data_IF_890427957308
#
_entry.id   IF_890427957308
#
_cell.length_a   1.000
_cell.length_b   1.000
_cell.length_c   1.000
_cell.angle_alpha   90.00
_cell.angle_beta   90.00
_cell.angle_gamma   90.00
#
_symmetry.space_group_name_H-M   'P 1'
#
loop_
_entity.id
_entity.type
_entity.pdbx_description
1 polymer ?
#
# COMPACT_ATOMS: atom_id res chain seq x y z
N UNK A 1 25.58 9.82 -22.05
CA UNK A 1 25.10 8.90 -20.64
C UNK A 1 25.73 9.88 -19.39
N UNK A 2 24.83 9.53 -18.55
CA UNK A 2 25.36 10.41 -17.23
C UNK A 2 25.47 9.21 -16.23
N UNK A 3 26.31 9.49 -15.32
CA UNK A 3 26.80 8.53 -14.53
C UNK A 3 26.88 9.06 -12.81
N UNK A 4 26.62 7.94 -12.16
CA UNK A 4 26.46 8.13 -10.64
C UNK A 4 27.76 8.45 -10.21
N UNK A 5 27.93 10.07 -9.45
CA UNK A 5 29.01 10.45 -8.77
C UNK A 5 29.73 10.35 -7.52
N UNK A 6 27.82 10.47 -6.83
CA UNK A 6 27.47 10.37 -5.43
C UNK A 6 26.44 9.52 -4.81
N UNK A 7 26.63 8.68 -3.80
CA UNK A 7 25.35 8.24 -3.40
C UNK A 7 25.60 8.52 -1.56
N UNK A 8 24.45 8.67 -1.23
CA UNK A 8 24.73 9.49 0.21
C UNK A 8 23.12 9.03 0.74
N UNK A 9 23.43 8.24 2.10
CA UNK A 9 22.63 7.91 2.87
C UNK A 9 22.15 8.72 4.05
N UNK A 10 20.96 8.81 4.59
CA UNK A 10 21.24 9.70 6.23
C UNK A 10 19.72 8.74 7.03
N UNK A 11 19.99 9.10 8.03
CA UNK A 11 18.25 8.74 9.07
C UNK A 11 17.81 9.77 8.98
N UNK A 12 16.04 9.87 8.43
CA UNK A 12 15.21 10.64 9.05
C UNK A 12 14.20 10.13 9.81
N UNK A 13 12.73 11.27 9.97
CA UNK A 13 12.29 10.40 10.77
C UNK A 13 10.85 10.00 10.38
N UNK A 14 10.21 9.14 10.20
CA UNK A 14 8.73 8.80 9.17
C UNK A 14 8.05 9.42 10.41
N UNK A 15 6.67 9.44 9.75
CA UNK A 15 5.26 10.10 10.15
C UNK A 15 4.94 9.31 11.78
N UNK A 16 5.71 8.20 12.17
CA UNK A 16 5.67 7.79 13.76
C UNK A 16 6.50 8.11 14.45
N UNK A 17 7.39 9.09 13.95
CA UNK A 17 8.76 9.56 14.76
C UNK A 17 9.85 8.26 14.75
N UNK A 18 9.92 7.12 13.95
CA UNK A 18 10.88 6.33 13.83
C UNK A 18 11.71 6.71 13.28
N UNK A 19 13.03 6.18 13.08
CA UNK A 19 13.91 6.26 12.04
C UNK A 19 13.75 5.67 10.88
N UNK A 20 13.93 6.43 9.91
CA UNK A 20 13.85 5.69 8.51
C UNK A 20 15.33 6.00 7.47
N UNK A 21 15.13 5.41 6.42
CA UNK A 21 16.30 5.85 5.54
C UNK A 21 16.04 6.46 4.27
N UNK A 22 16.65 7.78 4.02
CA UNK A 22 16.74 8.40 2.92
C UNK A 22 17.55 8.26 2.27
N UNK A 23 17.90 8.40 0.91
CA UNK A 23 19.31 8.24 -0.08
C UNK A 23 19.27 10.04 -0.90
N UNK A 24 19.89 10.12 -1.27
CA UNK A 24 20.67 11.24 -2.38
C UNK A 24 21.18 10.39 -3.43
N UNK A 25 20.78 10.57 -4.39
CA UNK A 25 22.41 10.03 -5.58
C UNK A 25 22.12 11.17 -6.56
N UNK A 26 23.67 11.62 -6.86
CA UNK A 26 24.10 12.91 -7.88
C UNK A 26 24.81 12.02 -9.34
N UNK A 27 24.27 12.35 -10.09
CA UNK A 27 24.76 11.95 -11.35
C UNK A 27 25.97 13.12 -11.88
N UNK A 28 26.79 12.89 -12.95
CA UNK A 28 28.24 13.68 -12.67
C UNK A 28 27.62 14.98 -14.05
N UNK A 29 25.98 14.96 -14.76
CA UNK A 29 25.40 16.38 -14.90
C UNK A 29 24.61 16.91 -14.06
N UNK A 30 24.74 16.52 -12.89
CA UNK A 30 24.00 17.59 -11.73
C UNK A 30 22.77 16.97 -11.52
N UNK A 31 22.28 15.95 -12.19
CA UNK A 31 20.92 15.51 -11.63
C UNK A 31 20.88 15.00 -10.32
N UNK A 32 20.27 15.45 -9.23
CA UNK A 32 19.94 14.85 -7.93
C UNK A 32 18.56 13.99 -7.38
N UNK A 33 18.22 12.66 -7.37
CA UNK A 33 17.40 12.09 -6.84
C UNK A 33 17.50 11.48 -5.38
N UNK A 34 16.34 12.13 -4.86
CA UNK A 34 16.25 11.87 -3.45
C UNK A 34 14.78 11.03 -3.31
N UNK A 35 15.01 9.96 -2.58
CA UNK A 35 14.34 9.01 -2.06
C UNK A 35 14.04 8.48 -0.34
N UNK A 36 12.90 8.72 0.45
CA UNK A 36 12.98 8.06 1.35
C UNK A 36 12.21 6.81 1.61
N UNK A 37 12.12 6.07 2.48
CA UNK A 37 11.40 4.51 2.34
C UNK A 37 10.34 4.33 3.78
N UNK A 38 9.36 3.97 3.60
CA UNK A 38 8.08 3.62 4.35
C UNK A 38 8.52 2.36 5.00
N UNK A 39 7.90 2.39 6.53
CA UNK A 39 8.34 1.36 6.96
C UNK A 39 6.75 0.75 7.94
N UNK A 40 6.65 -0.67 8.08
CA UNK A 40 5.45 -1.21 8.22
C UNK A 40 4.74 -1.38 10.05
N UNK A 41 4.39 -1.38 10.39
CA UNK A 41 3.46 -1.24 11.94
C UNK A 41 3.41 -2.78 12.12
N UNK A 42 2.66 -3.43 10.99
CA UNK A 42 2.42 -4.97 11.13
C UNK A 42 3.30 -5.70 9.64
N UNK A 43 3.99 -6.39 9.75
CA UNK A 43 5.06 -7.33 9.08
C UNK A 43 4.63 -8.44 8.33
N UNK A 44 4.49 -8.90 7.28
CA UNK A 44 3.85 -10.28 6.77
C UNK A 44 4.95 -10.85 7.02
N UNK A 45 5.09 -11.89 7.58
CA UNK A 45 6.37 -13.32 7.77
C UNK A 45 7.52 -13.59 6.65
N UNK A 46 6.83 -12.85 5.18
CA UNK A 46 7.40 -13.56 4.21
C UNK A 46 8.37 -11.95 3.15
N UNK A 47 7.89 -11.03 4.21
CA UNK A 47 8.45 -10.01 3.57
C UNK A 47 10.04 -9.65 3.84
N UNK A 48 10.64 -8.80 2.75
CA UNK A 48 11.83 -8.83 2.45
C UNK A 48 12.08 -7.72 4.29
N UNK A 49 13.53 -8.11 4.92
CA UNK A 49 13.68 -7.71 6.35
C UNK A 49 14.14 -6.14 6.12
N UNK A 50 13.46 -5.09 6.52
CA UNK A 50 13.66 -4.02 7.52
C UNK A 50 14.94 -4.23 8.17
N UNK A 51 16.54 -3.61 8.08
CA UNK A 51 17.27 -3.52 8.91
C UNK A 51 17.50 -2.03 10.04
N UNK A 52 16.95 -3.12 11.30
CA UNK A 52 17.42 -2.24 12.28
C UNK A 52 18.76 -2.34 12.95
N UNK A 53 19.07 -1.21 14.05
CA UNK A 53 20.13 -1.26 14.84
C UNK A 53 20.05 -2.20 15.92
N UNK A 54 18.16 -2.25 16.38
CA UNK A 54 18.64 -2.91 17.45
C UNK A 54 19.26 -2.45 18.72
N UNK A 55 19.71 -1.32 19.12
CA UNK A 55 19.96 -0.65 20.44
C UNK A 55 19.08 0.20 20.89
N UNK A 56 18.71 -0.63 22.31
CA UNK A 56 17.64 0.06 22.48
C UNK A 56 17.83 1.17 23.69
N UNK A 57 19.02 1.77 23.31
CA UNK A 57 19.55 3.04 24.10
C UNK A 57 19.03 3.98 23.25
N UNK A 58 18.87 3.32 21.78
CA UNK A 58 18.52 4.61 20.78
C UNK A 58 17.30 4.58 19.88
N UNK A 59 16.41 5.05 20.41
CA UNK A 59 15.10 5.65 19.15
C UNK A 59 14.43 3.69 19.46
N UNK A 60 14.46 3.34 21.13
CA UNK A 60 14.12 2.27 21.52
C UNK A 60 14.30 0.69 20.31
N UNK A 61 15.57 0.83 19.88
CA UNK A 61 16.02 -0.02 19.10
C UNK A 61 15.56 0.22 17.45
N UNK A 62 14.92 0.86 17.32
CA UNK A 62 14.45 1.28 15.89
C UNK A 62 15.59 2.41 15.51
N UNK A 63 16.33 2.39 15.43
CA UNK A 63 17.32 2.93 14.83
C UNK A 63 17.82 2.16 13.21
N UNK A 64 18.14 2.66 12.32
CA UNK A 64 18.63 2.35 10.72
C UNK A 64 19.79 3.16 10.41
N UNK A 65 20.98 3.29 11.64
CA UNK A 65 22.47 3.58 11.19
C UNK A 65 22.95 2.05 10.77
N UNK A 66 22.83 1.15 10.40
CA UNK A 66 23.33 0.04 10.12
C UNK A 66 22.90 0.22 8.40
N UNK A 67 21.82 0.22 8.33
CA UNK A 67 21.02 0.79 6.81
C UNK A 67 21.83 1.99 6.29
N UNK A 68 22.01 2.89 6.72
CA UNK A 68 23.00 3.76 6.07
C UNK A 68 23.80 3.52 6.20
N UNK A 69 24.98 3.09 7.07
CA UNK A 69 26.00 2.51 6.32
C UNK A 69 26.68 1.40 5.75
N UNK A 70 25.74 1.33 5.52
CA UNK A 70 25.81 -0.19 4.41
C UNK A 70 25.46 0.12 3.38
N UNK A 71 24.63 1.39 3.08
CA UNK A 71 24.47 2.00 2.08
C UNK A 71 25.80 2.92 1.14
N UNK A 72 26.37 3.57 2.51
CA UNK A 72 27.44 4.55 2.18
C UNK A 72 28.58 4.02 2.22
N UNK A 73 29.13 2.93 3.03
CA UNK A 73 30.30 2.18 2.70
C UNK A 73 30.34 1.19 1.80
N UNK A 74 28.95 0.32 1.44
CA UNK A 74 29.23 -0.96 0.08
C UNK A 74 28.57 -0.32 -1.09
N UNK A 75 26.90 0.21 -0.91
CA UNK A 75 26.45 0.26 -2.30
C UNK A 75 26.90 1.40 -2.74
N UNK A 76 27.31 2.00 -2.40
CA UNK A 76 27.92 3.36 -3.22
C UNK A 76 29.18 3.32 -3.61
N UNK A 77 29.95 2.90 -2.89
CA UNK A 77 31.39 2.10 -3.34
C UNK A 77 31.21 0.94 -4.71
N UNK A 78 29.95 0.12 -4.82
CA UNK A 78 30.12 -0.34 -5.78
C UNK A 78 29.10 -0.12 -7.30
N UNK A 79 28.16 1.42 -6.95
CA UNK A 79 27.36 1.99 -8.03
C UNK A 79 28.17 3.18 -8.91
N UNK A 80 29.01 3.33 -7.93
CA UNK A 80 29.49 4.74 -8.46
C UNK A 80 30.26 4.65 -9.94
N UNK A 81 30.00 5.02 -10.89
CA UNK A 81 30.33 5.08 -12.07
C UNK A 81 29.61 4.48 -13.02
N UNK A 82 28.41 3.94 -12.73
CA UNK A 82 27.28 3.20 -12.97
C UNK A 82 26.40 4.32 -14.12
N UNK A 83 26.28 4.24 -15.17
CA UNK A 83 25.27 4.68 -16.16
C UNK A 83 23.70 4.78 -15.04
N UNK A 84 23.33 5.86 -15.52
CA UNK A 84 21.92 6.21 -13.73
C UNK A 84 20.58 5.45 -14.70
N UNK A 85 20.32 5.26 -16.02
CA UNK A 85 19.63 4.58 -16.83
C UNK A 85 19.50 3.16 -16.31
N UNK A 86 20.53 2.92 -16.14
CA UNK A 86 21.02 0.70 -15.91
C UNK A 86 20.18 0.63 -14.55
N UNK A 87 19.22 1.01 -14.19
CA UNK A 87 17.92 0.53 -13.35
C UNK A 87 18.11 -0.97 -12.54
N UNK A 88 17.91 -1.86 -13.58
CA UNK A 88 17.52 -3.18 -13.50
C UNK A 88 18.94 -4.17 -13.42
N UNK A 89 20.09 -3.34 -13.71
CA UNK A 89 21.54 -3.83 -13.50
C UNK A 89 21.95 -3.13 -12.12
N UNK A 90 21.61 -2.43 -11.87
CA UNK A 90 21.87 -1.55 -10.54
C UNK A 90 21.06 -2.74 -9.49
N UNK A 91 19.27 -2.53 -9.35
CA UNK A 91 18.84 -3.24 -8.48
C UNK A 91 19.07 -4.84 -8.25
N UNK A 92 19.90 -5.54 -9.56
CA UNK A 92 20.54 -6.61 -9.73
C UNK A 92 21.57 -6.62 -8.59
N UNK A 93 22.61 -6.16 -9.19
CA UNK A 93 24.24 -5.94 -8.52
C UNK A 93 23.50 -5.66 -6.94
N UNK A 94 22.76 -5.15 -6.14
CA UNK A 94 22.21 -4.58 -4.62
C UNK A 94 22.13 -5.99 -3.99
N UNK A 95 21.02 -6.52 -5.05
CA UNK A 95 20.99 -7.81 -4.74
C UNK A 95 21.81 -9.25 -4.05
N UNK A 96 22.76 -9.20 -5.03
CA UNK A 96 24.02 -9.89 -5.10
C UNK A 96 25.06 -9.64 -4.18
N UNK A 97 25.67 -8.11 -3.99
CA UNK A 97 25.82 -8.14 -2.62
C UNK A 97 25.38 -7.97 -1.68
N UNK A 98 24.11 -8.37 -1.22
CA UNK A 98 23.25 -8.79 -0.10
C UNK A 98 23.60 -10.20 0.27
N UNK A 99 23.22 -10.91 -1.07
CA UNK A 99 23.46 -12.31 -0.94
C UNK A 99 22.40 -13.14 0.20
N UNK A 100 21.36 -12.60 0.61
CA UNK A 100 20.26 -13.15 0.70
C UNK A 100 18.88 -13.21 0.16
N UNK A 101 18.28 -14.71 0.86
CA UNK A 101 16.69 -14.40 0.18
C UNK A 101 16.10 -13.44 0.34
N UNK A 102 15.99 -12.56 1.92
CA UNK A 102 14.96 -11.78 1.82
C UNK A 102 16.14 -10.12 2.44
N UNK A 103 17.27 -10.15 1.74
CA UNK A 103 17.71 -9.13 2.16
C UNK A 103 18.17 -8.83 3.12
N UNK A 104 18.53 -9.40 4.20
CA UNK A 104 19.01 -9.31 5.58
C UNK A 104 20.37 -8.78 6.18
N UNK A 105 20.58 -8.64 5.10
CA UNK A 105 22.42 -8.30 5.17
C UNK A 105 22.81 -6.81 5.35
N UNK A 106 22.01 -6.17 3.95
CA UNK A 106 22.40 -4.87 3.79
C UNK A 106 21.03 -4.48 4.48
N UNK A 107 19.99 -5.01 4.05
CA UNK A 107 18.53 -4.48 4.80
C UNK A 107 17.41 -4.22 3.39
N UNK A 108 16.71 -4.31 3.57
CA UNK A 108 15.80 -4.27 2.31
C UNK A 108 15.40 -2.75 1.95
N UNK A 109 15.45 -2.01 3.52
CA UNK A 109 15.49 -0.42 3.39
C UNK A 109 16.69 0.19 2.43
N UNK A 110 18.00 -0.14 2.69
CA UNK A 110 18.77 0.36 2.33
C UNK A 110 19.02 -0.06 1.01
N UNK A 111 18.36 -0.94 0.32
CA UNK A 111 18.40 -1.26 -1.45
C UNK A 111 17.59 -0.35 -1.45
N UNK A 112 16.25 -0.33 -1.38
CA UNK A 112 14.96 0.61 -1.58
C UNK A 112 15.08 1.88 -1.95
N UNK A 113 15.85 2.42 -1.23
CA UNK A 113 16.22 3.52 -1.17
C UNK A 113 17.18 4.09 -2.16
N UNK A 114 18.34 3.08 -2.31
CA UNK A 114 18.46 3.69 -3.45
C UNK A 114 18.41 3.13 -4.63
N UNK A 115 17.59 2.17 -4.66
CA UNK A 115 16.59 2.20 -6.02
C UNK A 115 15.70 3.11 -6.44
N UNK A 116 15.05 3.28 -5.33
CA UNK A 116 13.92 4.90 -5.73
C UNK A 116 14.82 5.96 -6.24
N UNK A 117 16.18 5.84 -5.21
CA UNK A 117 16.85 7.15 -5.59
C UNK A 117 17.35 7.45 -7.15
N UNK A 118 17.81 6.34 -7.32
CA UNK A 118 18.83 6.02 -9.10
C UNK A 118 17.89 6.49 -9.34
N UNK A 119 16.21 6.04 -9.75
CA UNK A 119 15.13 6.14 -10.81
C UNK A 119 14.90 7.68 -10.99
N UNK A 120 14.69 8.19 -9.33
CA UNK A 120 14.60 9.86 -9.97
C UNK A 120 15.88 10.37 -10.02
N UNK A 121 16.98 9.97 -9.99
CA UNK A 121 18.33 11.14 -10.11
C UNK A 121 17.83 10.73 -11.87
N UNK A 122 17.67 9.59 -12.67
CA UNK A 122 17.47 9.13 -14.42
C UNK A 122 16.52 10.04 -14.76
N UNK A 123 15.25 9.95 -13.80
CA UNK A 123 14.06 10.70 -14.32
C UNK A 123 14.16 12.29 -14.26
N UNK A 124 15.19 13.12 -13.85
CA UNK A 124 15.68 14.46 -14.10
C UNK A 124 16.61 14.39 -14.91
N UNK A 125 17.50 13.41 -15.29
CA UNK A 125 18.50 13.76 -15.76
C UNK A 125 17.70 13.32 -17.59
N UNK A 126 16.45 12.58 -17.61
CA UNK A 126 15.74 12.85 -18.70
C UNK A 126 14.99 13.94 -18.71
N UNK A 127 15.00 14.67 -17.89
CA UNK A 127 13.65 16.05 -17.78
C UNK A 127 12.55 15.80 -17.99
N UNK A 128 12.21 14.86 -17.35
CA UNK A 128 10.60 13.87 -17.09
C UNK A 128 10.24 13.52 -15.60
N UNK A 129 8.31 13.90 -15.22
CA UNK A 129 8.40 13.54 -14.28
C UNK A 129 8.48 12.14 -14.18
N UNK A 130 8.60 11.66 -12.85
CA UNK A 130 9.01 10.12 -12.14
C UNK A 130 8.28 9.42 -13.04
N UNK A 131 6.97 9.59 -13.10
CA UNK A 131 5.47 8.38 -13.54
C UNK A 131 6.10 8.47 -14.90
N UNK A 132 6.13 9.33 -15.77
CA UNK A 132 6.49 8.87 -17.76
C UNK A 132 7.85 8.57 -17.65
N UNK A 133 9.13 8.97 -17.00
CA UNK A 133 10.17 8.06 -17.16
C UNK A 133 9.80 6.88 -16.58
N UNK A 134 9.37 6.27 -15.60
CA UNK A 134 9.23 4.41 -15.52
C UNK A 134 8.02 4.20 -16.44
N UNK A 135 7.11 4.66 -16.84
CA UNK A 135 5.99 4.30 -17.32
C UNK A 135 5.80 4.62 -19.03
N UNK A 136 6.52 5.43 -19.28
CA UNK A 136 6.59 5.79 -20.83
C UNK A 136 5.53 6.34 -21.29
N UNK A 137 5.59 6.57 -22.47
CA UNK A 137 4.38 7.11 -23.08
C UNK A 137 2.70 6.74 -22.81
N UNK A 138 2.21 5.55 -22.47
CA UNK A 138 1.36 5.01 -21.90
C UNK A 138 0.96 5.12 -20.01
N UNK A 139 1.92 5.85 -19.79
CA UNK A 139 1.67 6.30 -18.21
C UNK A 139 0.69 7.06 -17.95
N UNK A 140 -0.75 7.49 -17.69
CA UNK A 140 -1.47 8.23 -17.93
C UNK A 140 -2.92 7.60 -17.42
N UNK A 141 -2.54 6.24 -16.82
CA UNK A 141 -4.40 5.87 -15.62
C UNK A 141 -3.92 6.99 -14.52
N UNK A 142 -4.89 7.52 -13.67
CA UNK A 142 -4.99 7.95 -12.46
C UNK A 142 -5.54 6.73 -11.40
N UNK A 143 -4.99 6.53 -10.59
CA UNK A 143 -5.86 5.57 -10.10
C UNK A 143 -6.90 5.80 -8.93
N UNK A 144 -7.79 4.97 -8.58
CA UNK A 144 -9.19 5.20 -7.67
C UNK A 144 -8.67 4.94 -6.04
N UNK A 145 -8.78 5.98 -5.45
CA UNK A 145 -8.71 6.08 -4.38
C UNK A 145 -9.27 5.11 -3.61
N UNK A 146 -8.93 4.12 -2.01
CA UNK A 146 -8.82 3.54 -1.36
C UNK A 146 -8.42 4.14 0.11
N UNK A 147 -9.93 4.54 0.76
CA UNK A 147 -8.86 5.88 1.44
C UNK A 147 -9.77 5.38 3.10
N UNK A 148 -8.83 5.20 3.89
CA UNK A 148 -9.02 4.60 5.12
C UNK A 148 -9.34 5.53 5.79
N UNK A 149 -10.95 5.39 6.23
CA UNK A 149 -11.41 6.46 6.81
C UNK A 149 -11.80 6.06 8.18
N UNK A 150 -12.08 4.57 8.57
CA UNK A 150 -12.15 4.37 9.81
C UNK A 150 -11.31 3.00 10.63
N UNK A 151 -10.52 3.10 11.79
CA UNK A 151 -9.44 1.90 11.93
C UNK A 151 -10.44 1.60 13.06
N UNK A 152 -9.70 -0.31 12.98
CA UNK A 152 -10.35 -1.16 14.08
C UNK A 152 -8.83 -2.08 14.04
N UNK A 153 -8.67 -2.95 14.63
CA UNK A 153 -7.78 -4.17 14.69
C UNK A 153 -6.10 -3.87 14.96
N UNK A 154 -5.23 -4.21 14.59
CA UNK A 154 -3.65 -3.45 15.23
C UNK A 154 -3.60 -1.85 15.01
N UNK A 155 -4.41 -1.17 13.99
CA UNK A 155 -4.42 0.21 13.88
C UNK A 155 -5.32 0.96 14.97
N UNK A 156 -6.34 0.71 16.05
CA UNK A 156 -6.90 1.26 16.58
C UNK A 156 -6.76 0.68 17.52
N UNK A 157 -7.19 0.95 19.21
CA UNK A 157 -6.98 0.40 20.71
C UNK A 157 -8.79 0.39 20.76
N UNK A 158 -9.80 -0.24 19.79
CA UNK A 158 -11.56 -0.15 20.17
C UNK A 158 -11.46 -2.08 19.98
N UNK A 159 -12.95 -2.35 19.81
CA UNK A 159 -13.54 -3.77 19.45
C UNK A 159 -13.55 -4.02 18.22
N UNK A 160 -12.97 -2.93 17.57
CA UNK A 160 -13.09 -3.61 16.14
C UNK A 160 -12.21 -4.49 15.48
N UNK A 161 -12.75 -5.79 15.21
CA UNK A 161 -11.00 -6.90 14.46
C UNK A 161 -10.88 -6.25 13.56
N UNK A 162 -11.49 -6.09 12.30
CA UNK A 162 -11.05 -5.66 11.21
C UNK A 162 -10.14 -4.03 11.10
N UNK A 163 -9.39 -4.25 10.49
CA UNK A 163 -8.00 -3.10 10.60
C UNK A 163 -8.29 -2.26 10.04
N UNK A 164 -9.05 -1.94 8.77
CA UNK A 164 -9.52 -0.84 7.72
C UNK A 164 -10.69 -1.21 7.00
N UNK A 165 -11.37 0.08 6.82
CA UNK A 165 -12.89 1.14 6.42
C UNK A 165 -12.58 1.67 5.58
N UNK A 166 -13.13 1.21 4.38
CA UNK A 166 -11.95 1.91 3.33
C UNK A 166 -13.61 2.92 2.19
N UNK A 167 -13.30 4.04 2.11
CA UNK A 167 -14.37 4.55 0.97
C UNK A 167 -13.84 4.34 -0.88
N UNK A 168 -14.31 4.43 -1.39
CA UNK A 168 -13.80 4.18 -2.87
C UNK A 168 -14.64 5.09 -3.72
N UNK A 169 -14.59 6.39 -4.13
CA UNK A 169 -15.60 7.24 -4.95
C UNK A 169 -15.70 6.76 -6.42
N UNK A 170 -16.25 4.96 -6.43
CA UNK A 170 -16.32 4.85 -7.49
C UNK A 170 -17.24 5.42 -8.91
N UNK A 171 -17.76 6.35 -8.84
CA UNK A 171 -18.83 6.85 -9.61
C UNK A 171 -17.92 8.57 -9.82
N UNK A 172 -17.23 8.76 -9.63
CA UNK A 172 -16.30 10.07 -9.58
C UNK A 172 -16.48 10.38 -11.33
N UNK A 173 -16.11 11.58 -11.94
CA UNK A 173 -16.05 11.46 -13.30
C UNK A 173 -14.12 11.69 -13.23
N UNK A 174 -13.82 12.24 -12.05
CA UNK A 174 -11.93 11.94 -12.27
C UNK A 174 -11.17 11.85 -11.10
N UNK A 175 -9.99 12.09 -10.84
CA UNK A 175 -9.32 12.14 -9.39
C UNK A 175 -9.94 12.53 -8.41
N UNK A 176 -9.89 14.31 -8.68
CA UNK A 176 -9.66 15.38 -7.93
C UNK A 176 -10.97 15.71 -7.62
N UNK A 177 -11.74 15.31 -8.34
CA UNK A 177 -13.69 14.90 -7.97
C UNK A 177 -14.02 13.90 -6.36
N UNK A 178 -13.10 12.46 -7.08
CA UNK A 178 -13.17 11.41 -5.92
C UNK A 178 -12.59 11.54 -4.77
N UNK A 179 -12.04 12.75 -4.97
CA UNK A 179 -10.51 12.93 -3.93
C UNK A 179 -11.57 14.16 -2.67
N UNK A 180 -12.21 14.97 -3.88
CA UNK A 180 -13.28 15.95 -3.18
C UNK A 180 -14.36 15.07 -1.91
N UNK A 181 -15.28 14.11 -3.00
CA UNK A 181 -16.22 13.28 -2.70
C UNK A 181 -15.48 12.45 -0.90
N UNK A 182 -14.24 12.05 -1.08
CA UNK A 182 -13.64 11.35 0.06
C UNK A 182 -13.35 12.22 1.02
N UNK A 183 -13.00 13.74 0.89
CA UNK A 183 -12.66 14.74 1.60
C UNK A 183 -13.96 15.34 2.75
N UNK A 184 -15.35 15.02 1.75
CA UNK A 184 -16.63 15.69 2.40
C UNK A 184 -17.06 14.73 3.08
N UNK A 185 -17.06 13.38 2.66
CA UNK A 185 -17.23 11.91 3.76
C UNK A 185 -16.40 11.83 4.56
N UNK A 186 -15.36 11.87 4.96
CA UNK A 186 -14.56 12.33 6.40
C UNK A 186 -15.18 13.49 7.44
N UNK A 187 -15.09 14.65 6.83
CA UNK A 187 -15.59 15.56 7.50
C UNK A 187 -16.72 15.21 8.13
N UNK A 188 -17.67 14.61 7.07
CA UNK A 188 -19.57 14.07 7.58
C UNK A 188 -19.41 12.86 9.00
N UNK A 189 -18.22 12.24 8.29
CA UNK A 189 -17.65 11.03 9.63
C UNK A 189 -17.38 11.38 10.84
N UNK A 190 -16.67 12.63 10.44
CA UNK A 190 -16.32 13.16 12.16
C UNK A 190 -17.63 14.05 12.55
N UNK A 191 -18.36 14.54 11.92
CA UNK A 191 -19.44 14.56 12.56
C UNK A 191 -20.52 13.58 13.18
N UNK A 192 -20.96 12.93 12.22
CA UNK A 192 -21.47 11.58 13.45
C UNK A 192 -20.61 10.94 14.19
N UNK A 193 -19.57 10.62 14.37
CA UNK A 193 -18.87 10.55 15.53
C UNK A 193 -19.15 10.97 16.84
N UNK A 194 -19.01 12.69 16.20
CA UNK A 194 -19.50 13.59 17.29
C UNK A 194 -20.25 13.48 18.16
N UNK A 195 -21.38 13.32 17.06
CA UNK A 195 -22.56 13.07 17.45
C UNK A 195 -23.21 11.99 18.03
N UNK A 196 -22.89 10.82 17.86
CA UNK A 196 -22.77 9.33 18.40
C UNK A 196 -21.84 9.76 19.81
N UNK A 197 -21.31 10.48 20.01
CA UNK A 197 -20.46 10.86 21.80
C UNK A 197 -18.48 9.57 21.68
N UNK A 198 -18.11 9.49 20.37
CA UNK A 198 -16.71 8.62 20.16
C UNK A 198 -16.45 9.64 19.60
N UNK A 199 -14.97 8.96 19.78
CA UNK A 199 -13.37 9.61 19.73
C UNK A 199 -13.48 10.35 18.39
N UNK A 200 -12.70 11.55 17.79
CA UNK A 200 -12.79 11.76 16.46
C UNK A 200 -11.16 11.96 16.35
N UNK A 201 -10.39 11.16 17.41
CA UNK A 201 -9.04 11.11 16.82
C UNK A 201 -8.75 10.05 16.15
N UNK A 202 -7.58 10.60 15.22
CA UNK A 202 -6.88 9.60 13.98
C UNK A 202 -5.70 8.99 14.26
N UNK A 203 -6.09 7.56 13.75
CA UNK A 203 -4.64 6.79 14.09
C UNK A 203 -3.89 6.89 13.12
N UNK A 204 -2.88 6.20 13.12
CA UNK A 204 -1.28 6.63 11.87
C UNK A 204 -2.03 6.71 10.25
N UNK A 205 -2.55 6.15 9.66
CA UNK A 205 -3.24 6.42 8.54
C UNK A 205 -3.75 7.77 8.30
N UNK A 206 -4.55 8.32 9.18
CA UNK A 206 -5.29 9.58 9.20
C UNK A 206 -6.35 9.02 9.31
N UNK A 207 -7.13 8.08 9.50
CA UNK A 207 -8.41 7.26 9.48
C UNK A 207 -8.92 7.68 11.18
N UNK A 208 -10.30 8.11 10.71
CA UNK A 208 -10.60 7.65 12.90
C UNK A 208 -10.20 6.84 13.60
N UNK A 209 -10.23 6.67 14.75
CA UNK A 209 -10.44 5.80 15.83
C UNK A 209 -11.15 5.58 17.14
N UNK A 210 -11.99 5.60 16.43
CA UNK A 210 -13.41 5.66 18.01
C UNK A 210 -13.41 4.37 18.39
N UNK A 211 -13.87 3.97 19.70
CA UNK A 211 -14.29 3.16 20.08
C UNK A 211 -15.54 2.31 20.17
N UNK A 212 -16.14 2.26 18.88
CA UNK A 212 -16.79 1.91 18.22
C UNK A 212 -17.17 -0.02 18.99
N UNK A 213 -18.09 -0.53 19.06
CA UNK A 213 -18.36 -1.88 19.59
C UNK A 213 -18.26 -3.12 18.72
N UNK A 214 -18.58 -3.12 17.59
CA UNK A 214 -18.10 -3.91 16.69
C UNK A 214 -17.85 -3.73 14.82
N UNK A 215 -17.76 -4.54 14.25
CA UNK A 215 -17.75 -4.45 12.65
C UNK A 215 -18.19 -4.01 12.05
N UNK A 216 -19.98 -4.67 12.81
CA UNK A 216 -21.01 -3.99 11.76
C UNK A 216 -21.18 -2.58 12.15
N UNK A 217 -21.15 -2.28 13.25
CA UNK A 217 -21.43 -0.53 13.34
C UNK A 217 -20.35 -0.09 12.78
N UNK A 218 -19.17 -0.55 12.76
CA UNK A 218 -18.27 0.05 12.32
C UNK A 218 -18.50 0.66 10.10
N UNK A 219 -18.69 -0.92 10.32
CA UNK A 219 -19.34 -0.31 8.82
C UNK A 219 -20.81 0.45 8.46
N UNK A 220 -21.56 0.07 9.27
CA UNK A 220 -22.88 0.92 9.29
C UNK A 220 -22.71 2.49 9.72
N UNK A 221 -22.03 2.96 10.34
CA UNK A 221 -21.27 4.03 10.68
C UNK A 221 -20.62 4.90 9.58
N UNK A 222 -19.97 4.22 8.95
CA UNK A 222 -19.59 4.86 7.40
C UNK A 222 -20.94 5.24 6.07
N UNK A 223 -21.39 4.16 6.39
CA UNK A 223 -22.61 4.19 5.16
C UNK A 223 -23.69 5.45 5.45
N UNK A 224 -23.64 5.18 7.37
CA UNK A 224 -24.16 6.53 7.84
C UNK A 224 -23.90 7.67 7.12
N UNK A 225 -22.52 8.11 7.45
CA UNK A 225 -21.90 9.20 7.09
C UNK A 225 -21.61 9.69 5.20
N UNK A 226 -21.44 8.44 4.30
CA UNK A 226 -21.44 8.52 3.31
C UNK A 226 -23.46 9.04 2.80
N UNK A 227 -24.00 8.63 3.47
CA UNK A 227 -25.87 9.30 3.05
C UNK A 227 -25.81 10.69 3.56
N UNK A 228 -24.83 10.93 4.54
CA UNK A 228 -25.50 12.72 5.28
C UNK A 228 -24.77 13.29 4.62
N UNK A 229 -23.58 12.76 3.78
CA UNK A 229 -22.69 13.83 2.55
C UNK A 229 -23.24 13.84 1.82
N UNK A 230 -24.55 13.22 1.44
CA UNK A 230 -25.51 13.70 -0.07
C UNK A 230 -24.96 12.68 -1.49
N UNK A 231 -24.16 11.31 -0.51
CA UNK A 231 -24.09 10.90 -1.76
C UNK A 231 -24.52 8.80 -1.67
N UNK A 232 -24.54 8.49 -3.23
CA UNK A 232 -25.39 7.14 -3.20
C UNK A 232 -24.06 6.34 -2.95
N UNK A 233 -24.35 5.35 -1.87
CA UNK A 233 -23.87 4.01 -1.15
C UNK A 233 -23.91 3.24 -2.62
N UNK A 234 -23.09 2.15 -2.85
CA UNK A 234 -22.37 1.50 -3.93
C UNK A 234 -22.85 1.68 -5.06
N UNK A 235 -22.92 3.25 -5.80
CA UNK A 235 -23.30 3.72 -7.11
C UNK A 235 -22.04 4.94 -7.50
N UNK A 236 -22.06 5.49 -6.33
CA UNK A 236 -21.09 6.41 -6.02
C UNK A 236 -19.96 6.57 -5.55
N UNK A 237 -20.33 5.52 -3.96
CA UNK A 237 -18.97 5.57 -3.07
C UNK A 237 -19.29 3.93 -2.87
N UNK A 238 -18.56 3.28 -3.18
CA UNK A 238 -18.35 1.93 -3.02
C UNK A 238 -17.64 1.85 -1.22
N UNK A 239 -17.40 0.30 -0.88
CA UNK A 239 -16.79 0.15 0.23
C UNK A 239 -15.46 -0.69 -0.04
N UNK A 240 -14.17 -0.52 0.88
CA UNK A 240 -12.94 -1.81 0.44
C UNK A 240 -12.75 -1.74 1.89
N UNK A 241 -12.46 -2.81 2.17
CA UNK A 241 -11.70 -3.45 3.70
C UNK A 241 -10.69 -4.23 3.52
N UNK A 242 -9.93 -3.94 4.83
CA UNK A 242 -8.62 -4.58 5.36
C UNK A 242 -9.06 -5.46 6.15
N UNK A 243 -8.82 -6.54 6.52
CA UNK A 243 -9.23 -7.81 7.20
C UNK A 243 -8.38 -7.97 8.25
N UNK A 244 -7.13 -7.97 7.24
CA UNK A 244 -6.18 -8.45 8.13
C UNK A 244 -6.10 -9.73 8.87
N UNK A 245 -6.29 -10.51 8.14
CA UNK A 245 -6.94 -11.92 9.11
C UNK A 245 -5.74 -12.69 9.50
N UNK A 246 -4.48 -12.64 8.97
CA UNK A 246 -3.70 -12.95 9.63
C UNK A 246 -3.76 -13.18 11.14
N UNK A 247 -3.56 -11.42 11.89
CA UNK A 247 -3.68 -11.51 12.72
C UNK A 247 -5.04 -12.18 13.97
N UNK A 248 -6.18 -12.65 13.01
CA UNK A 248 -7.07 -13.38 13.97
C UNK A 248 -6.80 -14.76 13.60
N UNK A 249 -5.76 -15.33 13.09
CA UNK A 249 -5.47 -16.52 12.71
C UNK A 249 -4.77 -17.55 13.80
N UNK A 250 -5.65 -18.15 14.84
CA UNK A 250 -4.75 -18.88 15.64
C UNK A 250 -4.32 -20.08 15.06
N UNK A 251 -3.13 -20.77 15.02
CA UNK A 251 -2.33 -21.52 13.84
C UNK A 251 -2.29 -22.39 14.71
N UNK A 252 -2.52 -22.74 16.59
CA UNK A 252 -2.95 -24.21 17.50
C UNK A 252 -4.02 -25.06 17.38
N UNK A 253 -5.41 -23.57 17.10
CA UNK A 253 -6.54 -24.04 17.11
C UNK A 253 -6.99 -24.03 15.70
N UNK A 254 -6.05 -23.94 14.19
CA UNK A 254 -6.51 -23.89 13.00
C UNK A 254 -7.97 -22.91 13.15
N UNK A 255 -8.23 -22.14 13.36
CA UNK A 255 -9.22 -20.91 13.72
C UNK A 255 -8.90 -19.61 13.63
N UNK A 256 -10.16 -18.85 13.27
CA UNK A 256 -9.88 -17.43 13.31
C UNK A 256 -10.61 -16.98 14.77
N UNK A 257 -10.27 -16.01 14.70
CA UNK A 257 -10.68 -15.68 16.53
C UNK A 257 -11.16 -14.30 16.47
N UNK A 258 -12.31 -13.53 16.72
CA UNK A 258 -12.42 -12.33 16.72
C UNK A 258 -12.26 -11.88 18.09
N UNK A 259 -10.75 -11.81 18.46
CA UNK A 259 -10.34 -11.46 19.90
C UNK A 259 -10.70 -9.74 20.47
N UNK A 260 -11.06 -9.19 19.74
CA UNK A 260 -11.40 -7.25 19.96
C UNK A 260 -12.49 -7.83 20.45
N UNK A 261 -13.79 -8.10 19.63
CA UNK A 261 -15.47 -8.31 19.77
C UNK A 261 -16.02 -8.83 20.82
N UNK A 262 -16.31 -10.37 20.31
CA UNK A 262 -16.90 -10.96 20.66
C UNK A 262 -16.42 -12.39 21.10
N UNK A 263 -14.99 -12.58 20.94
CA UNK A 263 -14.23 -13.94 20.94
C UNK A 263 -14.82 -15.19 19.99
N UNK A 264 -15.66 -15.00 19.41
CA UNK A 264 -16.13 -15.81 18.45
C UNK A 264 -14.83 -16.62 17.66
N UNK A 265 -14.50 -17.75 17.67
CA UNK A 265 -13.95 -19.07 16.61
C UNK A 265 -14.47 -19.06 15.75
N UNK A 266 -14.33 -19.40 14.33
CA UNK A 266 -14.49 -19.68 13.40
C UNK A 266 -13.67 -20.48 12.49
N UNK A 267 -13.99 -21.67 11.75
CA UNK A 267 -13.05 -21.73 10.74
C UNK A 267 -12.91 -21.56 9.21
N UNK A 268 -12.33 -21.56 8.60
CA UNK A 268 -11.76 -21.17 7.28
C UNK A 268 -13.02 -21.39 6.41
N UNK A 269 -14.00 -22.05 6.42
CA UNK A 269 -15.29 -22.18 5.71
C UNK A 269 -15.99 -21.17 6.26
N UNK A 270 -16.47 -21.10 7.70
CA UNK A 270 -17.34 -20.64 8.24
C UNK A 270 -16.76 -18.92 8.22
N UNK A 271 -15.86 -18.78 8.09
CA UNK A 271 -15.45 -17.02 7.95
C UNK A 271 -15.89 -16.85 6.19
N UNK A 272 -15.15 -17.77 5.63
CA UNK A 272 -16.10 -17.44 3.75
C UNK A 272 -17.36 -17.41 3.81
N UNK A 273 -18.38 -18.04 4.85
CA UNK A 273 -19.50 -17.61 4.59
C UNK A 273 -19.78 -16.30 5.05
N UNK A 274 -19.44 -16.50 6.23
CA UNK A 274 -19.31 -14.69 7.07
C UNK A 274 -19.20 -13.52 6.12
N UNK A 275 -17.95 -13.45 5.02
CA UNK A 275 -17.39 -12.61 3.75
C UNK A 275 -18.67 -12.94 3.11
N UNK A 276 -19.40 -14.22 2.35
CA UNK A 276 -20.56 -13.82 1.45
C UNK A 276 -21.56 -13.46 2.15
N UNK A 277 -21.98 -13.07 3.19
CA UNK A 277 -22.64 -12.70 3.55
C UNK A 277 -22.69 -11.25 3.72
N UNK A 278 -21.91 -10.57 4.13
CA UNK A 278 -21.44 -9.09 4.38
C UNK A 278 -21.36 -8.76 2.89
N UNK A 279 -20.81 -8.99 1.86
CA UNK A 279 -21.04 -9.05 0.11
C UNK A 279 -22.26 -8.51 -0.22
N UNK A 280 -23.25 -9.66 0.13
CA UNK A 280 -24.12 -9.74 0.35
C UNK A 280 -25.09 -8.83 0.36
N UNK A 281 -24.86 -8.44 2.13
CA UNK A 281 -25.56 -6.76 2.56
C UNK A 281 -25.18 -5.71 2.68
N UNK A 282 -23.77 -5.83 2.63
CA UNK A 282 -22.85 -3.87 2.16
C UNK A 282 -22.13 -3.80 0.78
N UNK A 283 -22.13 -2.72 0.10
CA UNK A 283 -21.57 -2.39 -0.89
C UNK A 283 -20.02 -2.38 -0.53
N UNK A 284 -19.85 -3.62 -0.43
CA UNK A 284 -18.61 -4.36 -0.68
C UNK A 284 -17.81 -4.59 -1.60
N UNK A 285 -16.79 -4.04 -2.11
CA UNK A 285 -16.76 -4.56 -3.68
C UNK A 285 -14.56 -4.71 -3.59
N UNK A 286 -14.14 -4.31 -2.68
CA UNK A 286 -12.81 -5.48 -2.44
C UNK A 286 -12.86 -5.42 -1.10
N UNK A 287 -12.01 -6.76 -0.28
CA UNK A 287 -11.57 -7.14 0.36
C UNK A 287 -10.01 -7.64 0.54
N UNK A 288 -9.18 -6.83 1.25
CA UNK A 288 -7.95 -7.18 1.33
C UNK A 288 -7.48 -8.18 2.41
N UNK A 289 -6.82 -9.36 2.23
CA UNK A 289 -6.33 -10.42 3.15
C UNK A 289 -7.73 -10.92 3.98
N UNK A 290 -8.53 -10.86 3.08
CA UNK A 290 -9.75 -12.11 3.67
C UNK A 290 -9.72 -13.54 4.45
N UNK A 291 -8.75 -13.56 4.23
CA UNK A 291 -8.24 -15.22 4.94
C UNK A 291 -6.62 -14.83 5.54
N UNK A 292 -6.15 -15.84 6.42
CA UNK A 292 -4.89 -15.72 7.06
C UNK A 292 -3.60 -15.90 5.49
N UNK A 293 -2.67 -15.61 5.70
CA UNK A 293 -1.02 -15.37 4.33
C UNK A 293 -0.79 -16.68 4.39
N UNK A 294 -1.18 -18.25 5.01
CA UNK A 294 -0.76 -18.90 4.26
C UNK A 294 -2.00 -20.17 4.32
N UNK A 295 -3.28 -19.72 4.69
CA UNK A 295 -4.48 -20.45 4.34
C UNK A 295 -4.62 -20.50 3.24
N UNK A 296 -4.13 -21.20 2.14
CA UNK A 296 -4.22 -21.21 1.05
C UNK A 296 -5.31 -22.10 0.61
N UNK A 297 -6.17 -22.74 1.35
CA UNK A 297 -7.35 -23.75 1.41
C UNK A 297 -8.37 -22.49 1.39
N UNK A 298 -8.44 -21.64 2.89
CA UNK A 298 -9.43 -20.81 2.78
C UNK A 298 -9.53 -19.80 1.79
N UNK A 299 -8.13 -19.44 1.17
CA UNK A 299 -8.22 -18.07 -0.16
C UNK A 299 -8.65 -18.89 -1.03
N UNK A 300 -8.74 -20.36 -1.61
CA UNK A 300 -9.48 -20.71 -2.40
C UNK A 300 -10.66 -21.33 -2.74
N UNK A 301 -11.51 -21.65 -1.32
CA UNK A 301 -12.98 -21.32 -1.19
C UNK A 301 -13.32 -19.75 -1.07
N UNK A 302 -12.73 -18.91 -0.16
CA UNK A 302 -13.27 -17.60 -0.64
C UNK A 302 -13.31 -17.23 -2.07
N UNK A 303 -12.02 -17.36 -2.86
CA UNK A 303 -12.07 -16.79 -4.46
C UNK A 303 -13.04 -17.66 -5.19
N UNK A 304 -13.48 -18.84 -5.09
CA UNK A 304 -14.77 -19.40 -5.79
C UNK A 304 -15.93 -18.65 -5.41
N UNK A 305 -16.28 -18.54 -4.06
CA UNK A 305 -17.28 -17.90 -3.44
C UNK A 305 -17.76 -16.53 -3.84
N UNK A 306 -16.76 -15.74 -3.81
CA UNK A 306 -17.49 -14.27 -3.99
C UNK A 306 -16.24 -13.79 -4.96
N UNK A 307 -15.42 -14.24 -5.63
CA UNK A 307 -14.40 -13.76 -6.61
C UNK A 307 -14.54 -13.21 -7.68
N UNK A 308 -15.81 -13.59 -8.24
CA UNK A 308 -16.70 -13.34 -9.50
C UNK A 308 -17.57 -11.78 -8.97
N UNK A 309 -17.28 -11.53 -7.91
CA UNK A 309 -18.63 -10.11 -7.31
C UNK A 309 -17.55 -9.40 -6.67
N UNK A 310 -16.39 -9.85 -5.91
CA UNK A 310 -15.54 -9.12 -5.21
C UNK A 310 -14.25 -8.93 -5.36
N UNK A 311 -13.33 -7.89 -4.76
CA UNK A 311 -11.86 -8.12 -5.63
C UNK A 311 -11.56 -8.70 -4.20
N UNK A 312 -10.79 -9.62 -4.33
CA UNK A 312 -9.64 -10.47 -3.25
C UNK A 312 -8.50 -9.86 -3.35
N UNK A 313 -8.01 -9.37 -2.52
CA UNK A 313 -6.29 -8.40 -2.77
C UNK A 313 -5.62 -9.23 -1.89
N UNK A 314 -4.37 -10.19 -2.01
CA UNK A 314 -3.63 -10.09 -1.24
C UNK A 314 -2.73 -9.05 -1.06
N UNK A 315 -2.49 -8.95 0.25
CA UNK A 315 -1.25 -8.34 0.98
C UNK A 315 -0.69 -9.32 1.87
N UNK A 316 -0.43 -9.52 2.94
CA UNK A 316 0.68 -10.45 3.23
C UNK A 316 0.48 -11.76 3.02
N UNK A 317 -0.67 -12.38 2.13
CA UNK A 317 -0.44 -13.46 1.33
C UNK A 317 0.59 -13.54 0.09
N UNK A 318 0.78 -12.31 -0.95
CA UNK A 318 1.89 -12.26 -2.07
C UNK A 318 3.16 -11.30 -1.40
N UNK A 319 3.18 -10.73 -0.74
CA UNK A 319 4.09 -9.53 -0.62
C UNK A 319 4.75 -8.73 -1.12
N UNK A 320 4.41 -8.48 -2.65
CA UNK A 320 4.48 -8.55 -3.75
C UNK A 320 6.20 -9.01 -3.95
N UNK A 321 5.88 -10.17 -3.74
CA UNK A 321 6.50 -10.54 -4.41
C UNK A 321 6.47 -12.26 -5.46
N UNK A 322 6.66 -12.66 -6.84
CA UNK A 322 6.62 -12.55 -7.54
C UNK A 322 6.49 -14.40 -7.96
N UNK A 323 7.25 -14.90 -6.64
CA UNK A 323 7.26 -16.32 -6.58
C UNK A 323 5.72 -16.97 -5.78
N UNK A 324 5.67 -15.42 -4.16
CA UNK A 324 4.09 -16.42 -4.00
C UNK A 324 3.11 -15.71 -5.01
N UNK A 325 3.07 -14.77 -5.72
CA UNK A 325 2.04 -14.54 -6.55
C UNK A 325 1.97 -15.27 -7.61
N UNK A 326 3.23 -15.99 -8.49
CA UNK A 326 2.92 -17.06 -9.23
C UNK A 326 2.12 -18.36 -8.65
N UNK A 327 2.33 -18.68 -7.14
CA UNK A 327 1.50 -19.45 -6.70
C UNK A 327 0.31 -19.04 -6.70
N UNK A 328 0.02 -18.17 -6.30
CA UNK A 328 -1.62 -17.76 -6.37
C UNK A 328 -2.34 -18.02 -7.70
N UNK A 329 -1.55 -17.72 -8.80
CA UNK A 329 -1.99 -17.19 -10.00
C UNK A 329 -2.39 -18.83 -10.49
N UNK A 330 -1.32 -19.83 -10.28
CA UNK A 330 -1.60 -21.46 -10.37
C UNK A 330 -2.69 -22.03 -9.72
N UNK A 331 -2.96 -21.26 -8.39
CA UNK A 331 -3.98 -22.32 -7.76
C UNK A 331 -5.55 -21.56 -7.52
N UNK A 332 -5.14 -20.39 -8.90
CA UNK A 332 -6.22 -19.40 -9.00
C UNK A 332 -7.07 -19.21 -7.52
N UNK A 333 -6.05 -18.27 -6.50
CA UNK A 333 -6.61 -17.83 -5.54
C UNK A 333 -5.97 -16.34 -5.72
N UNK A 334 -7.47 -15.60 -5.16
CA UNK A 334 -7.18 -13.73 -5.04
C UNK A 334 -7.77 -13.61 -6.43
N UNK A 335 -7.93 -12.08 -6.70
CA UNK A 335 -7.57 -11.66 -8.26
C UNK A 335 -7.10 -9.85 -8.22
N UNK A 336 -6.84 -9.81 -7.16
CA UNK A 336 -5.95 -8.87 -6.84
C UNK A 336 -4.38 -8.66 -6.12
N UNK A 337 -3.49 -7.70 -6.35
CA UNK A 337 -2.07 -7.86 -5.67
C UNK A 337 -2.14 -6.31 -4.60
N UNK A 338 -1.64 -6.29 -3.73
CA UNK A 338 -1.39 -5.09 -3.11
C UNK A 338 0.28 -5.04 -3.27
N UNK A 339 0.64 -3.98 -4.01
CA UNK A 339 1.99 -3.38 -4.17
C UNK A 339 2.61 -2.61 -3.15
N UNK A 340 3.51 -3.39 -2.39
CA UNK A 340 4.20 -2.45 -1.42
C UNK A 340 5.72 -2.44 -1.56
N UNK A 341 5.88 -1.34 -2.49
CA UNK A 341 7.57 -1.41 -2.77
C UNK A 341 8.89 -2.14 -1.68
N UNK A 342 8.41 -1.73 -0.16
CA UNK A 342 9.47 -1.84 0.88
C UNK A 342 9.02 -3.70 1.13
N UNK A 343 8.06 -4.69 0.57
CA UNK A 343 8.16 -5.40 0.51
C UNK A 343 9.00 -6.53 0.51
N UNK A 344 9.31 -5.98 -1.18
CA UNK A 344 10.30 -6.50 -2.23
C UNK A 344 11.56 -5.98 -2.04
N UNK A 345 11.58 -4.76 -2.15
CA UNK A 345 12.89 -3.97 -1.99
C UNK A 345 13.81 -3.54 -2.84
N UNK A 346 13.28 -3.20 -4.13
CA UNK A 346 13.70 -2.78 -5.12
C UNK A 346 12.41 -2.07 -6.42
N UNK A 347 12.65 -1.53 -6.93
CA UNK A 347 12.00 -0.87 -7.91
C UNK A 347 11.30 -2.17 -9.27
N UNK A 348 13.16 -2.53 -9.89
CA UNK A 348 12.82 -3.15 -11.01
C UNK A 348 11.45 -4.79 -10.52
N UNK A 349 12.32 -5.24 -8.98
CA UNK A 349 11.39 -6.60 -8.42
C UNK A 349 9.84 -6.01 -8.03
N UNK A 350 9.39 -4.45 -7.90
CA UNK A 350 8.07 -4.17 -7.67
C UNK A 350 7.23 -4.17 -9.11
N UNK A 351 8.17 -3.75 -10.41
CA UNK A 351 7.67 -3.26 -11.66
C UNK A 351 7.29 -4.96 -12.49
N UNK A 352 8.25 -5.72 -11.70
CA UNK A 352 8.40 -7.01 -12.40
C UNK A 352 7.08 -7.84 -12.18
N UNK A 353 6.30 -7.76 -10.23
CA UNK A 353 5.60 -8.36 -9.88
C UNK A 353 3.86 -7.64 -10.04
N UNK A 354 3.91 -6.35 -10.55
CA UNK A 354 2.63 -5.72 -11.14
C UNK A 354 2.17 -6.12 -12.67
N UNK A 355 3.66 -6.12 -13.67
CA UNK A 355 3.78 -6.72 -14.69
C UNK A 355 3.37 -7.95 -14.70
N UNK A 356 3.69 -8.94 -13.70
CA UNK A 356 2.86 -10.22 -13.67
C UNK A 356 1.64 -10.85 -13.16
N UNK A 357 1.44 -10.06 -12.00
CA UNK A 357 -0.47 -9.43 -11.97
C UNK A 357 -0.93 -8.79 -12.88
N UNK A 358 -1.00 -8.34 -13.81
CA UNK A 358 -1.49 -7.42 -14.76
C UNK A 358 -1.89 -8.37 -15.90
N UNK A 359 -0.46 -9.30 -16.32
CA UNK A 359 -0.59 -10.28 -17.32
C UNK A 359 -1.94 -11.64 -17.26
N UNK A 360 -1.72 -11.94 -16.01
CA UNK A 360 -2.60 -12.74 -15.25
C UNK A 360 -4.14 -12.07 -15.21
N UNK A 361 -4.40 -10.97 -15.34
CA UNK A 361 -5.77 -10.43 -15.19
C UNK A 361 -5.91 -10.54 -13.47
N UNK A 362 -4.88 -10.16 -12.46
CA UNK A 362 -5.20 -9.52 -11.11
C UNK A 362 -4.93 -8.08 -11.50
N UNK A 363 -5.95 -7.26 -10.73
CA UNK A 363 -5.63 -5.59 -10.20
C UNK A 363 -4.61 -5.42 -9.50
N UNK A 364 -3.69 -4.76 -9.66
CA UNK A 364 -2.72 -3.88 -8.84
C UNK A 364 -3.03 -2.27 -8.08
N UNK A 365 -3.09 -2.73 -7.08
CA UNK A 365 -3.04 -1.27 -5.74
C UNK A 365 -1.85 -0.92 -5.37
N UNK A 366 -1.48 0.10 -5.64
CA UNK A 366 -0.30 0.26 -5.16
C UNK A 366 -0.47 1.36 -3.61
N UNK A 367 0.32 0.76 -2.82
CA UNK A 367 0.20 0.95 -1.36
C UNK A 367 0.85 1.52 -0.30
N UNK A 368 0.88 2.89 0.08
CA UNK A 368 1.51 2.94 1.33
C UNK A 368 2.02 1.79 2.35
N UNK A 369 2.79 2.50 3.46
CA UNK A 369 2.57 1.99 4.52
C UNK A 369 2.33 2.27 5.73
N UNK A 370 1.85 1.98 7.48
CA UNK A 370 1.78 2.70 8.51
C UNK A 370 2.92 3.76 8.75
N UNK A 371 3.92 3.40 8.46
CA UNK A 371 5.40 4.69 9.09
C UNK A 371 5.34 5.32 7.59
N UNK A 372 5.01 6.53 7.20
CA UNK A 372 5.09 7.16 5.83
C UNK A 372 6.26 8.35 6.57
N UNK A 373 6.47 8.84 4.82
CA UNK A 373 7.38 10.15 4.85
C UNK A 373 6.43 10.99 3.84
N UNK A 374 6.92 12.43 3.60
CA UNK A 374 6.48 13.28 2.50
C UNK A 374 7.14 13.01 0.95
N UNK A 375 7.75 11.29 1.15
CA UNK A 375 7.96 11.20 -0.04
C UNK A 375 6.67 10.38 -1.07
N UNK A 376 6.51 11.11 -2.23
CA UNK A 376 5.10 11.17 -3.39
C UNK A 376 5.79 9.71 -4.06
N UNK A 377 6.83 8.80 -4.22
CA UNK A 377 7.23 8.41 -5.28
C UNK A 377 6.21 7.30 -5.50
N UNK A 378 5.13 6.36 -4.46
CA UNK A 378 4.15 5.53 -4.82
C UNK A 378 2.61 6.06 -5.42
N UNK A 379 2.57 7.27 -5.56
CA UNK A 379 2.10 8.18 -6.49
C UNK A 379 2.18 8.68 -7.34
N UNK A 380 3.33 8.85 -8.18
CA UNK A 380 4.24 8.45 -9.40
C UNK A 380 4.09 6.86 -9.98
N UNK A 381 4.53 5.80 -9.45
CA UNK A 381 4.33 4.75 -9.38
C UNK A 381 2.98 4.44 -9.79
N UNK A 382 1.96 4.46 -9.19
CA UNK A 382 0.37 4.11 -9.39
C UNK A 382 0.42 4.06 -10.60
N UNK A 383 0.50 5.23 -11.43
CA UNK A 383 0.45 6.36 -12.35
C UNK A 383 1.16 5.37 -13.45
N UNK A 384 2.56 5.27 -13.38
CA UNK A 384 3.59 4.93 -14.37
C UNK A 384 3.08 3.59 -14.73
N UNK A 385 2.95 2.71 -13.61
CA UNK A 385 2.74 0.94 -13.90
C UNK A 385 1.12 1.30 -14.48
N UNK A 386 0.27 1.82 -14.53
CA UNK A 386 -0.97 2.12 -14.58
C UNK A 386 -2.04 1.23 -13.69
N UNK A 387 -1.61 1.43 -12.53
CA UNK A 387 -2.04 -0.16 -11.41
C UNK A 387 -3.49 0.36 -11.18
N UNK A 388 -4.15 1.66 -11.46
CA UNK A 388 -5.79 1.30 -11.37
C UNK A 388 -6.14 1.91 -10.21
N UNK A 389 -5.52 1.66 -8.89
CA UNK A 389 -6.13 1.65 -7.95
C UNK A 389 -4.93 2.26 -6.80
N UNK A 390 -5.12 2.99 -5.84
CA UNK A 390 -3.80 3.51 -4.69
C UNK A 390 -4.49 3.35 -3.27
N UNK A 391 -3.94 2.44 -2.90
CA UNK A 391 -4.27 2.78 -1.01
C UNK A 391 -3.50 3.34 0.06
N UNK A 392 -3.63 4.75 0.23
CA UNK A 392 -2.75 5.82 0.96
C UNK A 392 -3.22 6.13 1.90
N UNK A 393 -4.15 5.73 2.68
CA UNK A 393 -4.55 6.15 3.74
C UNK A 393 -5.62 7.05 3.79
N UNK A 394 -6.12 8.08 4.67
CA UNK A 394 -7.32 8.93 5.15
C UNK A 394 -6.96 10.39 3.99
N UNK A 395 -8.05 10.81 4.64
CA UNK A 395 -7.90 12.39 4.13
C UNK A 395 -7.43 13.58 4.95
N UNK A 396 -6.14 12.90 6.16
CA UNK A 396 -5.72 13.84 6.68
C UNK A 396 -4.17 13.03 7.06
N UNK A 397 -3.19 13.83 7.86
CA UNK A 397 -2.27 14.17 8.27
C UNK A 397 -1.46 14.18 6.32
N UNK A 398 -0.35 14.73 7.12
CA UNK A 398 0.76 15.31 5.59
C UNK A 398 1.28 14.46 4.91
N UNK A 399 1.50 13.18 5.28
CA UNK A 399 2.75 12.07 4.80
C UNK A 399 1.34 11.34 4.06
N UNK A 400 -0.03 11.66 3.88
CA UNK A 400 -0.85 10.92 3.58
C UNK A 400 -1.00 11.76 2.18
N UNK A 401 -1.40 12.85 2.47
CA UNK A 401 -2.30 13.97 1.74
C UNK A 401 -0.61 14.11 0.45
N UNK A 402 0.62 14.55 0.88
CA UNK A 402 1.25 14.06 -0.10
C UNK A 402 1.52 13.75 -1.27
N UNK A 403 0.70 12.65 -0.97
CA UNK A 403 0.46 11.78 -2.32
C UNK A 403 -0.95 12.00 -3.25
N UNK A 404 -1.94 12.17 -2.42
CA UNK A 404 -2.68 12.60 -3.11
C UNK A 404 -2.92 14.18 -3.80
N UNK A 405 -2.02 14.87 -3.22
CA UNK A 405 -1.24 16.50 -4.23
C UNK A 405 -0.85 15.46 -5.36
N UNK A 406 0.45 15.19 -4.79
CA UNK A 406 1.11 14.65 -6.04
C UNK A 406 0.31 13.98 -7.51
N UNK A 407 -0.56 13.15 -7.05
CA UNK A 407 -1.71 13.01 -7.65
C UNK A 407 -2.34 13.95 -8.70
N UNK A 408 -2.65 14.94 -8.01
CA UNK A 408 -3.83 16.12 -8.35
C UNK A 408 -2.73 16.97 -9.46
N UNK A 409 -1.53 17.14 -9.44
CA UNK A 409 -0.26 17.63 -10.05
C UNK A 409 -0.17 16.76 -11.32
N UNK A 410 -0.55 15.50 -10.98
CA UNK A 410 -0.16 14.04 -12.53
C UNK A 410 -1.88 14.52 -12.98
N UNK A 411 -2.79 14.62 -12.68
CA UNK A 411 -3.99 14.97 -13.47
C UNK A 411 -4.11 15.97 -14.02
N UNK A 412 -3.33 17.04 -13.25
CA UNK A 412 -3.23 18.33 -14.32
C UNK A 412 -2.38 18.50 -15.16
N UNK A 413 -1.14 17.65 -15.10
CA UNK A 413 -0.19 17.49 -16.33
C UNK A 413 -0.90 16.22 -17.18
N UNK A 414 -1.40 15.74 -17.14
CA UNK A 414 -2.02 14.78 -18.26
C UNK A 414 -3.15 15.58 -18.63
N UNK A 415 -3.74 16.32 -18.20
CA UNK A 415 -5.21 17.07 -19.03
C UNK A 415 -5.77 15.97 -19.56
N UNK A 416 -6.67 16.69 -20.93
CA UNK A 416 -7.59 15.63 -20.98
C UNK A 416 -7.24 14.17 -21.48
N UNK A 417 -5.63 13.97 -21.40
CA UNK A 417 -5.13 12.39 -22.13
C UNK A 417 -4.71 11.66 -20.75
N UNK A 418 -5.14 12.24 -19.19
CA UNK A 418 -5.98 11.67 -18.21
C UNK A 418 -6.90 10.29 -18.66
N UNK A 419 -6.65 9.60 -17.85
CA UNK A 419 -7.57 8.24 -17.59
C UNK A 419 -8.21 8.25 -16.03
N UNK A 420 -9.21 8.49 -15.83
CA UNK A 420 -9.40 8.17 -14.48
C UNK A 420 -10.61 6.71 -14.65
N UNK A 421 -10.05 5.66 -13.76
CA UNK A 421 -11.39 4.39 -14.07
C UNK A 421 -12.50 4.83 -13.16
N UNK A 422 -13.91 4.63 -14.15
CA UNK A 422 -15.04 4.66 -13.21
C UNK A 422 -15.96 3.37 -12.99
N UNK A 423 -16.63 3.53 -12.63
CA UNK A 423 -17.13 1.87 -11.73
C UNK A 423 -17.36 1.04 -13.37
N UNK A 424 -17.14 1.57 -14.61
CA UNK A 424 -17.53 0.15 -15.65
C UNK A 424 -16.21 -0.62 -16.46
N UNK A 425 -15.36 0.17 -15.57
CA UNK A 425 -13.82 0.30 -15.84
C UNK A 425 -12.73 -0.82 -15.02
N UNK A 426 -13.44 -0.33 -13.66
CA UNK A 426 -12.24 -1.23 -13.08
C UNK A 426 -13.47 -2.82 -12.82
N UNK A 427 -12.61 -3.88 -12.64
CA UNK A 427 -13.31 -4.97 -12.66
C UNK A 427 -13.44 -5.33 -10.84
N UNK A 428 -13.99 -4.91 -10.19
CA UNK A 428 -14.16 -5.72 -9.06
C UNK A 428 -14.32 -7.16 -8.55
N UNK A 429 -14.51 -7.93 -9.86
CA UNK A 429 -14.58 -9.67 -9.33
C UNK A 429 -14.10 -10.06 -11.29
N UNK A 430 -14.11 -11.11 -11.08
CA UNK A 430 -13.87 -11.76 -12.53
C UNK A 430 -14.68 -12.38 -13.97
N UNK A 431 -15.49 -11.36 -13.48
CA UNK A 431 -17.01 -11.31 -15.05
C UNK A 431 -16.50 -9.67 -15.80
#
# INVERSE_FOLDING_TARGET
>A
MSYIIEVRARQILDSRGNPTVEVDVLTDEGALGRAAVPSGASTGIHEAAELRDNDKKKYVGKGVLKAVKNVNDIIAKNINGFDITAQAAIDQLMIELDGTANKSKLGANAILAVSLAVAKAAAEEANLPLYRYIGGTNARTLPMPMMNILNGGAHADNKIDFQEFMIMPVGAPSFSEGLRWGVEIFHQLKSTLKKKGYSTNVGDEGGFAPNIQSNEEAIETVLEAIQAAGYKTGSQIAIAMDAANSELWNAKKKKYVFHKSTGKEMSSDQLVKYWESWVKKYPIVSIEDGMAEDDWNGWKNLTTTIGDKCQLVGDDLFVTNVTRLQTGIDKKIANGLLVKVNQIGTLTETINAVTLAQHNGYNTIMSHRSGETEDTTIADLAVALNCGQIKTGSASRSDRMAKYNQLIRIEEQLGETGVFPTKGKLKFGNK
#
